data_IF_728612161839
#
_entry.id   IF_728612161839
#
_cell.length_a   1.000
_cell.length_b   1.000
_cell.length_c   1.000
_cell.angle_alpha   90.00
_cell.angle_beta   90.00
_cell.angle_gamma   90.00
#
_symmetry.space_group_name_H-M   'P 1'
#
loop_
_entity.id
_entity.type
_entity.pdbx_description
1 polymer ?
#
# COMPACT_ATOMS: atom_id res chain seq x y z
N UNK A 1 15.38 -7.20 12.80
CA UNK A 1 14.46 -6.44 12.64
C UNK A 1 13.68 -6.58 11.25
N UNK A 2 14.06 -7.49 10.36
CA UNK A 2 13.39 -7.51 9.23
C UNK A 2 12.13 -8.61 9.59
N UNK A 3 12.57 -9.69 10.12
CA UNK A 3 11.11 -10.25 10.37
C UNK A 3 10.01 -9.59 11.12
N UNK A 4 10.76 -8.86 12.07
CA UNK A 4 9.52 -8.06 12.83
C UNK A 4 8.21 -7.47 11.96
N UNK A 5 8.69 -6.82 10.73
CA UNK A 5 7.82 -5.90 10.12
C UNK A 5 6.83 -6.72 9.09
N UNK A 6 7.40 -7.90 8.63
CA UNK A 6 6.93 -8.75 7.75
C UNK A 6 5.67 -9.57 8.93
N UNK A 7 5.87 -10.19 9.77
CA UNK A 7 5.24 -10.96 10.65
C UNK A 7 4.13 -9.74 11.74
N UNK A 8 4.68 -8.64 11.91
CA UNK A 8 3.22 -7.64 12.31
C UNK A 8 2.51 -7.72 11.55
N UNK A 9 2.71 -7.28 9.82
CA UNK A 9 2.02 -7.13 8.33
C UNK A 9 1.07 -7.63 8.21
N UNK A 10 1.57 -9.38 8.24
CA UNK A 10 0.89 -10.76 7.87
C UNK A 10 0.09 -11.03 8.79
N UNK A 11 0.32 -10.94 10.51
CA UNK A 11 -0.38 -10.88 11.44
C UNK A 11 -1.66 -9.75 11.22
N UNK A 12 -1.66 -8.58 11.49
CA UNK A 12 -2.59 -7.56 11.57
C UNK A 12 -3.33 -7.21 9.71
N UNK A 13 -2.87 -7.02 8.63
CA UNK A 13 -3.33 -7.26 7.60
C UNK A 13 -3.62 -8.40 6.35
N UNK A 14 -2.49 -9.25 6.88
CA UNK A 14 -2.54 -10.43 6.20
C UNK A 14 -4.02 -11.27 5.58
N UNK A 15 -5.22 -11.40 6.74
CA UNK A 15 -5.96 -12.00 6.85
C UNK A 15 -7.15 -10.79 6.04
N UNK A 16 -6.90 -9.58 5.62
CA UNK A 16 -7.58 -8.90 4.94
C UNK A 16 -7.20 -9.14 3.70
N UNK A 17 -6.23 -9.27 3.11
CA UNK A 17 -5.71 -9.01 1.86
C UNK A 17 -6.13 -10.70 1.18
N UNK A 18 -5.77 -11.89 2.26
CA UNK A 18 -6.43 -13.06 2.17
C UNK A 18 -7.87 -13.05 1.66
N UNK A 19 -8.96 -12.42 2.72
CA UNK A 19 -9.86 -11.77 2.08
C UNK A 19 -10.99 -11.85 1.11
N UNK A 20 -9.89 -10.37 0.37
CA UNK A 20 -9.89 -9.87 -0.68
C UNK A 20 -8.80 -10.09 -2.00
N UNK A 21 -8.70 -11.54 -2.05
CA UNK A 21 -8.03 -12.88 -3.06
C UNK A 21 -6.36 -12.46 -3.51
N UNK A 22 -5.89 -11.94 -1.77
CA UNK A 22 -4.56 -11.50 -2.61
C UNK A 22 -3.71 -12.42 -1.33
N UNK A 23 -2.43 -12.86 -1.92
CA UNK A 23 -1.44 -13.70 -1.76
C UNK A 23 0.08 -13.08 -1.44
N UNK A 24 0.89 -13.44 -1.08
CA UNK A 24 2.59 -12.59 -0.72
C UNK A 24 3.00 -13.29 -2.33
N UNK A 25 3.55 -12.58 -2.99
CA UNK A 25 4.18 -12.74 -4.07
C UNK A 25 6.12 -12.80 -3.87
N UNK A 26 6.35 -11.43 -2.95
CA UNK A 26 7.70 -11.25 -2.72
C UNK A 26 7.84 -10.45 -1.65
N UNK A 27 9.01 -10.50 -1.24
CA UNK A 27 9.46 -9.88 -0.13
C UNK A 27 10.85 -9.27 -0.63
N UNK A 28 11.17 -8.09 -0.73
CA UNK A 28 11.93 -7.19 -0.76
C UNK A 28 12.57 -6.46 0.43
N UNK A 29 13.82 -6.71 1.38
CA UNK A 29 14.01 -6.33 2.37
C UNK A 29 16.16 -5.43 2.05
N UNK A 30 16.45 -5.75 0.75
CA UNK A 30 17.04 -5.05 0.27
C UNK A 30 16.97 -3.22 0.56
N UNK A 31 18.37 -2.86 1.49
CA UNK A 31 18.09 -1.77 1.73
C UNK A 31 18.24 -0.69 0.32
N UNK A 32 17.79 0.35 0.27
CA UNK A 32 17.79 1.43 -0.79
C UNK A 32 19.45 2.06 -1.03
N UNK A 33 19.34 2.55 -2.36
CA UNK A 33 20.60 2.86 -2.37
C UNK A 33 21.24 3.81 -1.61
N UNK A 34 20.72 4.32 -0.88
CA UNK A 34 21.47 5.18 0.34
C UNK A 34 21.69 4.75 1.69
N UNK A 35 21.34 3.15 1.68
CA UNK A 35 21.95 2.47 2.82
C UNK A 35 20.95 1.98 3.47
N UNK A 36 19.51 2.62 3.22
CA UNK A 36 18.71 3.10 4.40
C UNK A 36 17.71 1.78 3.82
N UNK A 37 17.83 0.91 5.65
CA UNK A 37 16.39 -0.16 5.77
C UNK A 37 15.07 -0.10 4.95
N UNK A 38 14.72 -0.68 3.88
CA UNK A 38 13.88 -0.69 3.06
C UNK A 38 13.01 -1.85 2.92
N UNK A 39 11.32 -2.17 3.67
CA UNK A 39 11.11 -3.63 3.72
C UNK A 39 9.84 -2.90 3.07
N UNK A 40 9.72 -4.41 1.98
CA UNK A 40 8.87 -4.04 1.07
C UNK A 40 7.88 -5.43 1.14
N UNK A 41 6.59 -5.73 0.92
CA UNK A 41 6.15 -7.14 0.78
C UNK A 41 4.93 -6.88 0.21
N UNK A 42 5.40 -7.57 -1.54
CA UNK A 42 4.50 -7.71 -2.78
C UNK A 42 3.13 -8.52 -2.65
N UNK A 43 2.09 -8.21 -2.79
CA UNK A 43 1.39 -8.96 -2.79
C UNK A 43 0.63 -9.56 -3.86
N UNK A 44 -0.12 -10.43 -4.50
CA UNK A 44 -0.36 -10.51 -5.46
C UNK A 44 -1.93 -10.97 -5.61
N UNK A 45 -3.01 -10.54 -6.58
CA UNK A 45 -4.49 -11.32 -6.77
C UNK A 45 -4.33 -11.72 -8.15
N UNK A 46 -5.54 -12.05 -8.75
CA UNK A 46 -5.79 -12.40 -10.09
C UNK A 46 -5.63 -11.46 -11.17
N UNK A 47 -5.75 -10.13 -10.74
CA UNK A 47 -6.07 -8.99 -12.03
C UNK A 47 -5.35 -7.91 -11.68
N UNK A 48 -4.46 -7.61 -9.98
CA UNK A 48 -4.04 -6.63 -9.85
C UNK A 48 -2.72 -7.16 -8.53
N UNK A 49 -1.90 -6.13 -8.63
CA UNK A 49 -0.93 -6.39 -7.23
C UNK A 49 -0.96 -5.30 -6.24
N UNK A 50 -0.96 -5.45 -5.03
CA UNK A 50 -0.45 -4.00 -4.15
C UNK A 50 1.30 -4.53 -3.46
N UNK A 51 1.27 -3.34 -3.07
CA UNK A 51 2.47 -3.46 -2.25
C UNK A 51 2.38 -2.89 -0.75
N UNK A 52 3.00 -3.50 0.35
CA UNK A 52 2.75 -2.61 1.53
C UNK A 52 4.41 -2.70 2.13
N UNK A 53 4.92 -1.13 2.49
CA UNK A 53 6.00 -1.14 2.27
C UNK A 53 6.64 -0.31 3.98
N UNK A 54 7.52 -0.04 4.41
CA UNK A 54 8.21 0.84 5.34
C UNK A 54 9.46 1.51 4.94
N UNK A 55 9.41 3.10 4.95
CA UNK A 55 10.61 3.48 4.50
C UNK A 55 10.65 4.23 5.40
N UNK A 56 11.90 4.42 5.88
CA UNK A 56 12.49 5.59 7.19
C UNK A 56 12.63 6.77 6.53
N UNK A 57 12.76 7.46 5.76
CA UNK A 57 13.15 8.56 4.71
C UNK A 57 11.59 9.43 5.40
N UNK A 58 10.65 8.89 5.13
CA UNK A 58 9.28 9.50 5.44
C UNK A 58 8.92 8.82 6.43
N UNK A 59 9.54 8.12 7.20
CA UNK A 59 9.03 7.20 8.08
C UNK A 59 7.71 6.73 8.71
N UNK A 60 7.21 6.33 7.54
CA UNK A 60 5.70 6.08 7.12
C UNK A 60 5.83 4.37 6.48
N UNK A 61 4.50 3.74 7.24
CA UNK A 61 4.23 2.58 6.18
C UNK A 61 2.64 3.09 5.45
N UNK A 62 3.02 2.60 4.26
CA UNK A 62 2.11 2.69 3.29
C UNK A 62 1.84 1.37 2.37
N UNK A 63 0.52 1.65 1.57
CA UNK A 63 0.21 0.88 0.63
C UNK A 63 -0.23 1.42 -0.98
N UNK A 64 0.33 0.75 -1.31
CA UNK A 64 0.48 1.18 -3.25
C UNK A 64 -0.17 -0.05 -4.29
N UNK A 65 -0.90 0.24 -5.02
CA UNK A 65 -1.82 -0.43 -6.17
C UNK A 65 -1.17 -0.37 -7.49
N UNK A 66 -0.78 -1.60 -7.96
CA UNK A 66 -0.10 -1.82 -9.42
C UNK A 66 -1.44 -2.75 -10.13
N UNK A 67 -1.22 -2.23 -11.96
CA UNK A 67 -1.71 -3.28 -12.71
C UNK A 67 -0.90 -4.71 -12.56
N UNK A 68 -1.31 -5.89 -12.89
CA UNK A 68 -0.66 -7.37 -12.97
C UNK A 68 0.31 -7.25 -13.71
N UNK A 69 0.76 -6.55 -14.11
CA UNK A 69 2.23 -6.64 -15.35
C UNK A 69 3.35 -5.63 -14.79
N UNK A 70 2.52 -4.99 -13.63
CA UNK A 70 3.52 -4.40 -13.31
C UNK A 70 5.24 -5.24 -12.76
N UNK A 71 6.26 -4.29 -12.79
CA UNK A 71 7.47 -5.22 -12.18
C UNK A 71 7.13 -5.00 -10.27
N UNK A 72 7.77 -5.58 -9.88
CA UNK A 72 8.30 -5.28 -8.72
C UNK A 72 9.20 -4.78 -7.91
N UNK A 73 8.62 -3.33 -8.59
CA UNK A 73 9.72 -2.59 -7.96
C UNK A 73 8.96 -1.62 -6.91
N UNK A 74 9.91 -0.54 -6.53
CA UNK A 74 9.92 0.42 -4.97
C UNK A 74 8.76 1.16 -5.69
N UNK A 75 7.29 1.22 -5.16
CA UNK A 75 6.22 1.79 -5.58
C UNK A 75 6.56 3.31 -6.34
N UNK A 76 7.56 4.47 -5.33
CA UNK A 76 7.44 5.54 -4.90
C UNK A 76 8.72 5.50 -6.53
N UNK A 77 9.73 4.81 -6.95
CA UNK A 77 10.16 4.52 -7.96
C UNK A 77 9.85 4.46 -9.93
N UNK A 78 8.14 3.96 -9.56
CA UNK A 78 7.76 3.72 -10.78
C UNK A 78 6.30 4.44 -11.00
N UNK A 79 6.55 4.30 -12.17
CA UNK A 79 4.93 4.95 -12.70
C UNK A 79 3.52 4.11 -12.84
N UNK A 80 3.75 2.87 -12.34
CA UNK A 80 2.97 1.83 -12.51
C UNK A 80 2.22 1.61 -10.97
N UNK A 81 2.58 2.13 -9.98
CA UNK A 81 2.43 2.05 -8.69
C UNK A 81 1.59 3.11 -8.40
N UNK A 82 0.41 2.96 -7.72
CA UNK A 82 -0.26 4.10 -7.79
C UNK A 82 -1.12 4.12 -5.79
N UNK A 83 -0.64 5.09 -4.82
CA UNK A 83 -1.15 5.09 -3.71
C UNK A 83 -2.59 4.89 -3.41
N UNK A 84 -3.20 3.19 -2.42
CA UNK A 84 -4.23 3.05 -2.23
C UNK A 84 -5.30 3.83 -2.46
N UNK A 85 -5.14 5.31 -2.20
CA UNK A 85 -6.24 6.37 -2.32
C UNK A 85 -5.97 7.13 -3.24
N UNK A 86 -5.51 7.14 -4.52
CA UNK A 86 -5.24 7.71 -5.82
C UNK A 86 -6.61 8.20 -6.59
N UNK A 87 -7.03 6.77 -6.60
CA UNK A 87 -8.63 6.41 -7.51
C UNK A 87 -9.73 7.15 -6.14
N UNK A 88 -9.53 7.17 -5.51
CA UNK A 88 -10.50 7.46 -4.16
C UNK A 88 -10.97 9.03 -4.37
N UNK A 89 -12.49 9.04 -4.15
CA UNK A 89 -13.05 10.72 -4.28
C UNK A 89 -12.52 11.69 -3.35
N UNK A 90 -11.81 12.06 -3.78
CA UNK A 90 -11.11 13.59 -2.97
C UNK A 90 -11.86 14.08 -2.25
N UNK A 91 -12.18 14.81 -1.09
CA UNK A 91 -13.43 15.29 -0.54
C UNK A 91 -13.04 16.88 -0.87
N UNK A 92 -13.90 17.51 -0.76
CA UNK A 92 -13.84 18.95 -1.39
C UNK A 92 -13.52 20.00 -0.85
N UNK A 93 -12.45 19.76 -0.03
CA UNK A 93 -11.35 20.36 1.04
C UNK A 93 -10.40 20.66 0.55
N UNK A 94 -9.86 21.86 0.38
CA UNK A 94 -8.36 22.23 0.38
C UNK A 94 -7.32 21.14 0.66
N UNK A 95 -5.93 21.39 0.28
CA UNK A 95 -5.16 20.27 0.11
C UNK A 95 -4.66 20.23 1.79
N UNK A 96 -4.42 21.56 2.54
CA UNK A 96 -4.14 21.30 3.49
C UNK A 96 -4.79 20.94 4.66
N UNK A 97 -6.09 21.59 4.57
CA UNK A 97 -7.03 20.89 5.48
C UNK A 97 -6.91 19.50 5.22
N UNK A 98 -7.19 18.80 3.92
CA UNK A 98 -7.10 17.34 3.96
C UNK A 98 -6.06 16.50 4.43
N UNK A 99 -4.58 16.98 4.58
CA UNK A 99 -3.69 16.66 5.10
C UNK A 99 -3.66 16.57 7.07
N UNK A 100 -4.27 17.77 7.27
CA UNK A 100 -4.22 17.86 8.81
C UNK A 100 -5.27 16.60 9.10
N UNK A 101 -6.23 16.55 8.45
CA UNK A 101 -7.41 15.50 8.64
C UNK A 101 -6.68 13.90 8.69
N UNK A 102 -5.73 13.64 7.34
CA UNK A 102 -5.35 12.50 7.37
C UNK A 102 -4.17 12.09 8.52
N UNK A 103 -3.23 13.43 9.04
CA UNK A 103 -2.69 13.57 10.21
C UNK A 103 -3.08 13.25 11.77
N UNK A 104 -4.57 13.77 11.46
CA UNK A 104 -5.30 13.71 12.72
C UNK A 104 -5.78 12.52 12.78
N UNK A 105 -6.14 11.77 11.63
CA UNK A 105 -6.70 10.04 11.79
C UNK A 105 -5.71 9.60 11.79
N UNK A 106 -4.52 9.27 11.20
CA UNK A 106 -3.28 8.64 11.66
C UNK A 106 -2.80 8.48 12.91
N UNK A 107 -2.71 9.59 13.67
CA UNK A 107 -2.36 10.08 14.96
C UNK A 107 -3.34 9.47 15.92
N UNK A 108 -4.80 9.18 15.51
CA UNK A 108 -5.92 8.45 16.63
C UNK A 108 -5.91 6.79 16.68
N UNK A 109 -4.85 6.40 15.77
CA UNK A 109 -4.35 4.59 16.16
C UNK A 109 -3.21 5.02 16.69
N UNK A 110 -3.16 3.85 17.99
CA UNK A 110 -2.31 2.89 18.69
C UNK A 110 -1.32 2.32 17.86
N UNK A 111 -1.86 1.86 16.54
CA UNK A 111 -0.58 1.24 15.81
C UNK A 111 -0.72 1.50 14.31
N UNK A 112 0.17 2.00 13.57
CA UNK A 112 0.12 2.25 12.13
C UNK A 112 -0.78 1.01 11.16
N UNK A 113 -0.16 -0.30 11.85
CA UNK A 113 -0.59 -0.76 10.73
C UNK A 113 -1.96 -1.00 11.10
N UNK A 114 -2.77 -0.86 12.21
CA UNK A 114 -4.72 -1.28 12.28
C UNK A 114 -5.03 0.11 11.24
N UNK A 115 -4.50 1.55 11.71
CA UNK A 115 -4.47 2.45 10.64
C UNK A 115 -4.64 2.16 9.13
N UNK A 116 -3.04 1.67 8.65
CA UNK A 116 -2.97 1.28 7.53
C UNK A 116 -4.08 0.00 6.82
N UNK A 117 -4.74 -1.03 7.35
CA UNK A 117 -5.56 -1.96 7.30
C UNK A 117 -6.66 -1.18 6.96
N UNK A 118 -7.46 -0.47 7.91
CA UNK A 118 -8.38 0.22 7.53
C UNK A 118 -8.94 1.00 6.22
N UNK A 119 -7.25 2.12 5.75
CA UNK A 119 -7.38 2.36 4.50
C UNK A 119 -6.87 1.39 3.64
N UNK A 120 -7.01 0.57 3.70
CA UNK A 120 -6.54 -0.33 2.38
C UNK A 120 -8.21 -1.26 2.35
N UNK A 121 -9.03 -1.58 3.74
CA UNK A 121 -10.35 -1.90 3.59
C UNK A 121 -11.29 -1.00 2.57
N UNK A 122 -11.21 0.23 3.17
CA UNK A 122 -12.14 1.61 2.47
C UNK A 122 -11.64 2.06 1.33
N UNK A 123 -10.43 2.19 0.79
CA UNK A 123 -10.05 2.31 -0.66
C UNK A 123 -9.74 1.46 -1.68
N UNK A 124 -9.63 0.28 -1.32
CA UNK A 124 -9.66 -1.11 -2.26
C UNK A 124 -10.53 -1.06 -3.28
N UNK A 125 -11.65 -1.22 -3.70
CA UNK A 125 -12.68 -1.12 -4.44
C UNK A 125 -12.41 -0.19 -5.51
N UNK A 126 -11.75 1.32 -4.83
CA UNK A 126 -11.82 2.44 -5.44
C UNK A 126 -10.31 2.39 -6.36
N UNK A 127 -9.52 2.23 -5.85
CA UNK A 127 -8.22 1.89 -6.23
C UNK A 127 -8.66 0.06 -7.56
N UNK A 128 -8.71 -0.65 -6.87
CA UNK A 128 -9.05 -1.84 -8.01
C UNK A 128 -9.74 -1.46 -9.60
N UNK A 129 -10.86 -0.66 -8.72
CA UNK A 129 -11.43 -0.46 -10.27
C UNK A 129 -10.58 0.58 -11.15
N UNK A 130 -9.82 1.60 -10.56
CA UNK A 130 -9.45 2.50 -11.59
C UNK A 130 -8.18 2.30 -11.57
N UNK A 131 -7.52 0.96 -11.25
CA UNK A 131 -6.32 0.39 -12.01
C UNK A 131 -7.34 -0.28 -13.01
N UNK A 132 -8.22 -1.65 -12.92
CA UNK A 132 -8.37 -1.90 -14.19
C UNK A 132 -9.00 -0.93 -15.29
N UNK A 133 -9.63 0.13 -14.83
CA UNK A 133 -9.76 1.15 -15.83
C UNK A 133 -9.15 1.69 -16.64
N UNK A 134 -7.68 2.12 -15.99
CA UNK A 134 -6.86 2.78 -16.19
C UNK A 134 -5.87 1.76 -17.16
N UNK A 135 -5.63 0.95 -16.94
CA UNK A 135 -4.53 -0.01 -17.53
C UNK A 135 -5.70 -1.18 -18.46
N UNK A 136 -6.51 -1.51 -18.26
CA UNK A 136 -7.24 -2.57 -18.79
C UNK A 136 -6.98 -4.23 -17.92
N UNK A 137 -8.24 -5.28 -17.78
CA UNK A 137 -7.89 -6.42 -17.28
C UNK A 137 -7.10 -7.25 -17.58
N UNK A 138 -6.14 -7.71 -17.02
CA UNK A 138 -5.46 -8.69 -17.55
C UNK A 138 -6.50 -9.95 -18.52
N UNK A 139 -6.09 -10.66 -19.46
CA UNK A 139 -6.79 -11.29 -20.49
C UNK A 139 -7.32 -12.51 -19.46
#
# INVERSE_FOLDING_TARGET
MTSDFVADVESRIGPLLEKIGFAVDEIDDSPDKGGLERNIIYYRSRDCKLQIYYYRREGEINCMIAPLDASNEFGLDSKKWHFINHFSKKPDIPPKERLKLAIAEMQSYDNRLDWLRDRIAKHYEAAHTGILEKYGSPD
#
